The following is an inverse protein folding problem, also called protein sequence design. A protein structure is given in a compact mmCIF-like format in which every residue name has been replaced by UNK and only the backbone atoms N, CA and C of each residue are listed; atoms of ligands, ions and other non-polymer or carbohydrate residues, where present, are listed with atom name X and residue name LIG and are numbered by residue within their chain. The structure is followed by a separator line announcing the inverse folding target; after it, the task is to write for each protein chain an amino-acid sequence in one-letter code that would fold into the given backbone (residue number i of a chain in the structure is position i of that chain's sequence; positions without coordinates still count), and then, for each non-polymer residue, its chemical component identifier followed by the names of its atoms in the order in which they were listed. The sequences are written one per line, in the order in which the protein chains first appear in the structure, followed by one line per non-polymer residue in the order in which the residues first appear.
data_IF_323324830221
#
_entry.id   IF_323324830221
#
_cell.length_a   1.000
_cell.length_b   1.000
_cell.length_c   1.000
_cell.angle_alpha   90.00
_cell.angle_beta   90.00
_cell.angle_gamma   90.00
#
_symmetry.space_group_name_H-M   'P 1'
#
loop_
_entity.id
_entity.type
_entity.pdbx_description
1 polymer ?
#
# COMPACT_ATOMS: atom_id res chain seq x y z
N UNK A 1 17.57 -16.64 -4.28
CA UNK A 1 17.04 -15.87 -2.65
C UNK A 1 15.77 -15.05 -3.41
N UNK A 2 15.23 -14.89 -2.55
CA UNK A 2 13.59 -14.71 -2.60
C UNK A 2 13.72 -13.50 -1.95
N UNK A 3 13.80 -12.27 -2.52
CA UNK A 3 13.67 -11.11 -2.49
C UNK A 3 12.35 -10.51 -1.19
N UNK A 4 12.71 -9.83 -0.18
CA UNK A 4 11.92 -9.74 0.51
C UNK A 4 10.67 -8.66 0.13
N UNK A 5 9.55 -8.73 -0.39
CA UNK A 5 8.74 -7.76 -0.43
C UNK A 5 8.57 -6.33 0.40
N UNK A 6 8.89 -5.13 -0.06
CA UNK A 6 8.90 -4.38 0.97
C UNK A 6 8.21 -3.33 0.87
N UNK A 7 6.42 -2.65 0.98
CA UNK A 7 5.78 -1.84 0.57
C UNK A 7 6.51 -0.48 1.32
N UNK A 8 6.61 0.27 -0.08
CA UNK A 8 6.74 2.15 -0.07
C UNK A 8 5.74 2.83 0.11
N UNK A 9 5.64 3.97 0.04
CA UNK A 9 4.41 5.24 -0.10
C UNK A 9 3.96 4.82 -1.11
N UNK A 10 4.35 5.28 -2.34
CA UNK A 10 4.21 5.02 -3.83
C UNK A 10 3.27 3.97 -4.04
N UNK A 11 3.39 2.63 -3.48
CA UNK A 11 2.82 1.26 -3.54
C UNK A 11 1.14 1.28 -3.11
N UNK A 12 0.86 2.45 -1.73
CA UNK A 12 -0.55 2.25 -1.13
C UNK A 12 -1.01 3.44 -1.20
N UNK A 13 -2.37 3.68 -1.32
CA UNK A 13 -3.00 4.66 -1.76
C UNK A 13 -2.91 5.12 -0.17
N UNK A 14 -2.78 6.79 0.41
CA UNK A 14 -2.43 7.31 1.45
C UNK A 14 -2.10 6.93 2.12
N UNK A 15 -0.80 6.48 2.03
CA UNK A 15 0.52 6.20 2.89
C UNK A 15 1.44 6.96 2.74
N UNK A 16 1.37 8.05 1.96
CA UNK A 16 1.73 9.18 1.86
C UNK A 16 0.93 10.41 2.24
N UNK A 17 1.18 11.80 2.89
CA UNK A 17 0.33 12.80 3.11
C UNK A 17 0.52 13.40 2.10
N UNK A 18 -0.46 14.47 1.72
CA UNK A 18 -0.63 15.30 0.69
C UNK A 18 -0.18 16.10 1.54
N UNK A 19 -0.01 17.18 2.44
CA UNK A 19 0.35 18.12 2.48
C UNK A 19 1.47 18.09 3.64
N UNK A 20 3.14 18.61 3.50
CA UNK A 20 4.09 18.34 4.25
C UNK A 20 3.19 18.81 5.87
N UNK A 21 2.71 19.65 5.91
CA UNK A 21 1.92 20.64 6.92
C UNK A 21 0.78 19.27 7.67
N UNK A 22 0.86 18.76 8.65
CA UNK A 22 0.05 17.71 9.65
C UNK A 22 -1.18 18.14 9.37
N UNK A 23 -1.24 19.39 9.86
CA UNK A 23 -2.59 19.69 10.33
C UNK A 23 -3.63 19.88 9.31
N UNK A 24 -2.55 20.69 8.18
CA UNK A 24 -3.60 20.86 6.95
C UNK A 24 -4.49 19.64 5.85
N UNK A 25 -3.98 18.18 6.10
CA UNK A 25 -4.37 17.24 5.93
C UNK A 25 -6.07 17.06 6.74
N UNK A 26 -6.67 16.26 5.52
CA UNK A 26 -8.06 16.30 6.97
C UNK A 26 -8.03 14.80 7.15
N UNK A 27 -9.07 14.83 8.20
CA UNK A 27 -9.44 13.68 9.01
C UNK A 27 -9.15 12.57 8.46
N UNK A 28 -9.92 11.99 7.13
CA UNK A 28 -9.80 11.06 5.88
C UNK A 28 -8.43 10.55 5.74
N UNK A 29 -7.60 11.61 5.62
CA UNK A 29 -6.21 11.41 5.41
C UNK A 29 -5.22 10.80 6.37
N UNK A 30 -5.21 11.68 7.23
CA UNK A 30 -4.67 10.83 8.34
C UNK A 30 -5.20 9.27 8.82
N UNK A 31 -6.48 9.62 9.23
CA UNK A 31 -6.26 8.42 9.41
C UNK A 31 -5.72 7.29 8.44
N UNK A 32 -6.12 7.46 7.46
CA UNK A 32 -5.32 6.24 5.90
C UNK A 32 -4.09 5.98 6.42
N UNK A 33 -3.23 7.33 6.38
CA UNK A 33 -2.19 7.44 6.70
C UNK A 33 -1.41 6.63 7.91
N UNK A 34 -2.13 6.56 9.13
CA UNK A 34 -1.93 5.84 10.45
C UNK A 34 -2.45 4.64 10.56
N UNK A 35 -3.59 4.39 8.89
CA UNK A 35 -4.18 2.68 8.74
C UNK A 35 -2.73 1.49 8.14
N UNK A 36 -2.44 2.68 7.31
CA UNK A 36 -1.12 2.17 6.31
C UNK A 36 -0.18 1.46 7.29
N UNK A 37 0.59 1.65 8.86
CA UNK A 37 1.23 1.74 9.13
C UNK A 37 0.98 0.55 10.85
N UNK A 38 -0.74 0.21 10.55
CA UNK A 38 -1.31 -0.64 11.63
C UNK A 38 -1.61 0.64 12.97
N UNK A 39 -1.42 1.73 12.64
CA UNK A 39 -1.71 2.63 14.06
C UNK A 39 -3.46 2.77 13.76
N UNK A 40 -3.63 2.87 15.36
CA UNK A 40 -4.42 3.31 15.60
C UNK A 40 -5.28 4.47 15.11
N UNK A 41 -6.03 4.71 14.68
CA UNK A 41 -6.56 5.54 14.10
C UNK A 41 -7.79 6.43 14.55
N UNK A 42 -8.59 5.84 15.96
CA UNK A 42 -9.73 6.26 16.38
C UNK A 42 -8.98 8.20 16.94
N UNK A 43 -10.18 8.87 17.52
CA UNK A 43 -10.33 10.08 18.10
C UNK A 43 -10.62 11.02 17.17
N UNK A 44 -10.34 12.70 17.47
CA UNK A 44 -10.59 13.84 16.85
C UNK A 44 -9.69 14.27 16.11
N UNK A 45 -9.39 15.35 15.35
CA UNK A 45 -8.60 15.39 14.37
C UNK A 45 -7.15 15.63 15.30
N UNK A 46 -7.00 16.74 16.49
CA UNK A 46 -6.11 16.86 17.16
C UNK A 46 -5.33 15.44 17.69
N UNK A 47 -6.06 14.49 18.11
CA UNK A 47 -5.68 13.42 17.94
C UNK A 47 -4.49 12.64 17.03
N UNK A 48 -5.32 13.15 15.95
CA UNK A 48 -4.81 11.82 14.64
C UNK A 48 -3.14 12.99 14.54
N UNK A 49 -3.72 14.41 14.18
CA UNK A 49 -2.33 14.92 13.93
C UNK A 49 -1.45 14.70 14.67
N UNK A 50 -1.71 14.72 16.10
CA UNK A 50 -0.65 14.61 17.23
C UNK A 50 0.12 13.14 16.98
N UNK A 51 -0.55 11.99 16.72
CA UNK A 51 -0.54 10.67 16.59
C UNK A 51 0.67 10.46 15.67
N UNK A 52 0.11 11.02 14.17
CA UNK A 52 0.95 11.18 13.05
C UNK A 52 2.08 11.56 13.29
N UNK A 53 2.37 12.96 14.03
CA UNK A 53 3.82 13.67 14.26
C UNK A 53 4.49 12.70 15.34
N UNK A 54 3.81 11.92 16.22
CA UNK A 54 4.91 10.98 17.14
C UNK A 54 5.37 10.09 16.01
N UNK A 55 4.41 9.68 15.35
CA UNK A 55 4.94 8.45 14.54
C UNK A 55 6.47 8.43 13.56
N UNK A 56 5.84 10.38 12.80
CA UNK A 56 6.87 10.54 11.96
C UNK A 56 8.61 10.51 13.07
N UNK A 57 8.37 11.33 13.91
CA UNK A 57 9.08 11.70 15.02
C UNK A 57 10.13 10.19 15.59
N UNK A 58 9.23 9.14 15.82
CA UNK A 58 10.29 7.76 15.64
C UNK A 58 10.58 7.09 14.61
N UNK A 59 10.71 7.95 13.40
CA UNK A 59 10.76 7.65 12.05
C UNK A 59 10.44 5.78 11.82
N UNK A 60 9.40 5.41 11.96
CA UNK A 60 8.39 4.81 11.92
C UNK A 60 8.17 4.89 10.20
N UNK A 61 8.41 4.14 9.15
CA UNK A 61 8.56 4.20 7.89
C UNK A 61 7.93 2.73 7.03
N UNK A 62 7.60 1.98 8.15
CA UNK A 62 7.39 0.75 7.91
C UNK A 62 5.53 0.88 7.14
N UNK A 63 5.31 0.13 6.17
CA UNK A 63 3.99 0.11 5.55
C UNK A 63 3.58 -1.62 6.39
N UNK A 64 2.37 -1.56 6.37
CA UNK A 64 1.54 -2.90 7.22
C UNK A 64 1.40 -3.99 5.49
N UNK A 65 2.52 -4.46 5.19
CA UNK A 65 2.10 -5.66 4.28
C UNK A 65 0.21 -6.05 4.04
N UNK A 66 -0.30 -6.12 5.23
CA UNK A 66 -1.85 -6.63 4.86
C UNK A 66 -2.66 -5.74 5.13
N UNK A 67 -2.42 -4.31 4.69
CA UNK A 67 -3.24 -3.11 4.47
C UNK A 67 -4.08 -3.66 3.32
N UNK A 68 -5.25 -3.15 3.09
CA UNK A 68 -6.42 -3.48 2.23
C UNK A 68 -6.32 -5.73 2.20
N UNK A 69 -6.42 -5.92 3.07
CA UNK A 69 -6.24 -7.55 2.81
C UNK A 69 -4.69 -8.03 2.01
N UNK A 70 -3.69 -7.21 2.29
CA UNK A 70 -2.27 -7.46 1.49
C UNK A 70 -2.57 -7.06 -0.12
N UNK A 71 -3.86 -6.60 -0.51
CA UNK A 71 -3.80 -6.60 -1.93
C UNK A 71 -2.51 -5.79 -2.82
N UNK A 72 -1.90 -4.41 -2.40
CA UNK A 72 -0.62 -4.20 -2.79
C UNK A 72 0.51 -4.75 -2.36
N UNK A 73 0.73 -5.66 -1.66
CA UNK A 73 1.99 -6.79 -1.44
C UNK A 73 1.64 -7.16 -2.28
N UNK A 74 0.29 -8.33 -2.52
CA UNK A 74 0.64 -9.14 -3.86
C UNK A 74 0.56 -8.13 -5.21
N UNK A 75 0.35 -6.86 -5.71
CA UNK A 75 0.61 -6.47 -6.82
C UNK A 75 2.28 -6.37 -6.62
N UNK A 76 2.60 -5.54 -5.98
CA UNK A 76 4.68 -5.27 -5.70
C UNK A 76 5.02 -6.53 -6.09
N UNK A 77 5.03 -7.52 -5.13
CA UNK A 77 5.64 -8.84 -5.64
C UNK A 77 5.44 -9.36 -6.79
N UNK A 78 4.12 -9.12 -8.03
CA UNK A 78 3.91 -9.66 -8.93
C UNK A 78 5.06 -8.79 -10.06
N UNK A 79 4.19 -7.66 -10.24
CA UNK A 79 5.46 -6.63 -10.62
C UNK A 79 7.09 -6.76 -10.42
N UNK A 80 7.62 -7.25 -8.98
CA UNK A 80 9.12 -7.88 -9.13
C UNK A 80 9.28 -9.00 -9.98
N UNK A 81 8.41 -9.94 -9.56
CA UNK A 81 8.58 -11.23 -10.34
C UNK A 81 8.50 -10.91 -11.70
N UNK A 82 7.85 -10.43 -12.19
CA UNK A 82 7.40 -10.16 -13.93
C UNK A 82 9.00 -9.38 -14.88
N UNK A 83 9.31 -8.22 -13.72
CA UNK A 83 10.77 -7.75 -13.99
C UNK A 83 11.92 -8.47 -14.70
N UNK A 84 11.68 -9.53 -12.77
CA UNK A 84 13.15 -10.64 -12.90
C UNK A 84 12.85 -11.97 -13.98
N UNK A 85 11.28 -11.98 -14.89
CA UNK A 85 10.89 -13.11 -16.13
C UNK A 85 10.66 -12.00 -17.35
N UNK A 86 11.15 -10.51 -17.53
CA UNK A 86 10.74 -10.04 -18.56
C UNK A 86 9.32 -10.64 -19.57
N UNK A 87 8.28 -11.22 -18.95
CA UNK A 87 6.93 -11.58 -19.28
C UNK A 87 6.20 -10.03 -19.10
N UNK A 88 5.37 -8.90 -19.32
CA UNK A 88 4.47 -7.85 -18.77
C UNK A 88 3.04 -8.95 -18.13
N UNK A 89 3.00 -9.19 -17.25
CA UNK A 89 2.06 -9.64 -16.60
C UNK A 89 0.47 -8.04 -16.35
N UNK A 90 -0.36 -8.23 -17.07
CA UNK A 90 -1.10 -6.97 -16.94
C UNK A 90 -2.30 -7.45 -15.40
N UNK A 91 -1.95 -7.26 -14.94
CA UNK A 91 -3.21 -7.45 -13.49
C UNK A 91 -4.39 -6.76 -13.89
N UNK A 92 -5.44 -8.04 -14.15
CA UNK A 92 -7.17 -8.01 -14.46
C UNK A 92 -7.39 -8.31 -13.34
N UNK A 93 -8.16 -6.88 -12.58
CA UNK A 93 -9.08 -6.98 -11.65
C UNK A 93 -10.79 -7.62 -11.78
N UNK A 94 -11.01 -8.28 -11.21
CA UNK A 94 -12.13 -8.70 -11.18
C UNK A 94 -13.22 -7.43 -10.31
N UNK A 95 -14.24 -7.56 -10.93
CA UNK A 95 -15.49 -6.43 -10.19
C UNK A 95 -16.33 -7.64 -8.66
N UNK A 96 -16.11 -8.86 -8.50
CA UNK A 96 -16.96 -9.43 -7.53
C UNK A 96 -15.43 -10.48 -6.75
N UNK A 97 -14.95 -9.95 -5.61
CA UNK A 97 -14.73 -10.77 -4.42
C UNK A 97 -13.73 -11.96 -4.31
N UNK A 98 -13.44 -12.69 -5.88
CA UNK A 98 -12.61 -14.14 -5.88
C UNK A 98 -11.80 -13.91 -6.80
N UNK A 99 -10.52 -14.45 -6.24
CA UNK A 99 -9.24 -14.80 -7.25
C UNK A 99 -9.06 -15.72 -8.25
N UNK A 100 -9.09 -15.39 -9.64
CA UNK A 100 -9.20 -16.72 -10.58
C UNK A 100 -7.76 -16.61 -11.78
N UNK A 101 -6.93 -17.11 -11.87
CA UNK A 101 -5.36 -16.79 -12.39
C UNK A 101 -6.17 -17.87 -13.94
N UNK A 102 -6.40 -16.90 -14.87
CA UNK A 102 -6.49 -17.08 -16.84
C UNK A 102 -4.86 -16.91 -17.04
N UNK A 103 -3.96 -18.12 -17.22
CA UNK A 103 -2.94 -18.49 -18.28
C UNK A 103 -3.52 -17.84 -19.72
N UNK A 104 -3.70 -16.95 -20.03
CA UNK A 104 -3.30 -16.69 -21.39
C UNK A 104 -2.10 -16.92 -22.24
N UNK A 105 -1.95 -18.29 -22.39
CA UNK A 105 -0.51 -18.52 -23.29
C UNK A 105 -1.33 -17.45 -24.65
N UNK A 106 -0.08 -16.67 -25.09
CA UNK A 106 0.18 -16.25 -26.37
C UNK A 106 0.89 -17.00 -27.31
N UNK A 107 0.49 -18.21 -27.78
CA UNK A 107 1.59 -18.79 -28.45
C UNK A 107 1.06 -17.78 -30.17
N UNK A 108 2.28 -17.73 -30.33
CA UNK A 108 2.90 -16.59 -31.42
C UNK A 108 2.51 -18.33 -32.83
N UNK A 109 1.74 -17.96 -33.72
CA UNK A 109 2.11 -18.47 -35.29
C UNK A 109 1.69 -17.14 -36.30
#
# INVERSE_FOLDING_TARGET
MSQAVVLDENDVPGAKLKHPDIEKNTVPELRRWLLCRSIKCSGVKTDLVKRVQDVINTGITEIDPKIDGGKWYFLKKQQLTSLASNHLIIPVFPKEGKYYFEKTLFSRF
#
